data_IF_270880965834
#
_entry.id   IF_270880965834
#
_cell.length_a   1.000
_cell.length_b   1.000
_cell.length_c   1.000
_cell.angle_alpha   90.00
_cell.angle_beta   90.00
_cell.angle_gamma   90.00
#
_symmetry.space_group_name_H-M   'P 1'
#
loop_
_entity.id
_entity.type
_entity.pdbx_description
1 polymer ?
#
# COMPACT_ATOMS: atom_id res chain seq x y z
N UNK A 1 -23.33 73.32 29.33
CA UNK A 1 -23.99 71.90 28.76
C UNK A 1 -23.13 70.97 28.87
N UNK A 2 -22.43 70.81 30.00
CA UNK A 2 -22.94 69.94 31.27
C UNK A 2 -24.24 68.76 30.80
N UNK A 3 -23.50 67.79 31.37
CA UNK A 3 -24.68 66.51 31.47
C UNK A 3 -25.62 65.85 30.57
N UNK A 4 -24.88 65.00 30.02
CA UNK A 4 -26.00 63.34 29.73
C UNK A 4 -25.24 62.44 29.76
N UNK A 5 -24.67 60.96 29.98
CA UNK A 5 -24.54 60.34 30.35
C UNK A 5 -22.95 60.25 30.19
N UNK A 6 -22.11 59.43 30.54
CA UNK A 6 -22.21 58.41 32.03
C UNK A 6 -23.19 56.91 31.32
N UNK A 7 -22.10 56.70 29.94
CA UNK A 7 -22.01 55.17 29.97
C UNK A 7 -20.69 54.78 29.69
N UNK A 8 -20.03 54.34 30.77
CA UNK A 8 -20.50 53.35 31.98
C UNK A 8 -20.10 52.33 31.33
N UNK A 9 -19.10 51.51 30.87
CA UNK A 9 -19.09 50.26 30.65
C UNK A 9 -18.65 49.53 29.10
N UNK A 10 -18.22 49.84 28.57
CA UNK A 10 -17.75 49.76 26.58
C UNK A 10 -16.79 50.49 26.41
N UNK A 11 -15.49 49.33 26.83
CA UNK A 11 -14.56 48.76 26.08
C UNK A 11 -13.57 49.64 25.19
N UNK A 12 -13.04 50.54 25.60
CA UNK A 12 -11.31 51.14 25.39
C UNK A 12 -10.53 49.94 24.59
N UNK A 13 -10.89 48.85 25.21
CA UNK A 13 -10.21 47.83 23.99
C UNK A 13 -11.11 47.68 23.00
N UNK A 14 -12.56 47.95 22.94
CA UNK A 14 -12.86 47.81 21.60
C UNK A 14 -12.17 48.78 20.53
N UNK A 15 -12.50 49.93 21.22
CA UNK A 15 -12.09 51.52 20.40
C UNK A 15 -10.33 51.01 19.90
N UNK A 16 -9.53 50.40 20.75
CA UNK A 16 -8.39 49.87 20.33
C UNK A 16 -8.24 48.82 19.32
N UNK A 17 -9.28 47.62 19.21
CA UNK A 17 -9.41 47.08 18.39
C UNK A 17 -9.93 46.80 17.08
N UNK A 18 -10.70 47.96 17.01
CA UNK A 18 -11.12 48.55 16.18
C UNK A 18 -10.81 49.29 15.07
N UNK A 19 -9.68 50.27 15.79
CA UNK A 19 -8.75 51.06 15.65
C UNK A 19 -7.75 50.16 14.62
N UNK A 20 -7.29 49.01 15.74
CA UNK A 20 -6.05 48.08 14.96
C UNK A 20 -6.52 47.09 13.54
N UNK A 21 -8.22 46.93 13.20
CA UNK A 21 -8.10 46.38 12.44
C UNK A 21 -8.92 47.34 11.22
N UNK A 22 -8.89 48.69 11.43
CA UNK A 22 -8.76 49.90 10.11
C UNK A 22 -7.41 49.86 9.88
N UNK A 23 -6.59 49.86 10.66
CA UNK A 23 -5.21 50.06 10.52
C UNK A 23 -4.76 48.81 9.97
N UNK A 24 -5.17 47.73 9.75
CA UNK A 24 -4.83 46.22 9.10
C UNK A 24 -5.42 46.32 7.81
N UNK A 25 -6.75 47.22 7.83
CA UNK A 25 -7.58 46.74 6.49
C UNK A 25 -6.81 48.18 5.63
N UNK A 26 -6.23 49.49 6.20
CA UNK A 26 -5.68 50.24 5.64
C UNK A 26 -4.24 49.75 4.98
N UNK A 27 -3.13 48.91 5.90
CA UNK A 27 -2.20 48.29 5.36
C UNK A 27 -2.71 47.17 4.02
N UNK A 28 -3.73 46.29 3.95
CA UNK A 28 -4.10 45.13 2.96
C UNK A 28 -4.57 46.20 2.09
N UNK A 29 -5.49 47.52 2.14
CA UNK A 29 -5.49 48.30 0.82
C UNK A 29 -4.06 48.86 0.16
N UNK A 30 -3.26 49.27 1.08
CA UNK A 30 -2.11 49.94 0.43
C UNK A 30 -1.37 48.06 -0.01
N UNK A 31 -1.14 47.58 0.29
CA UNK A 31 -0.48 46.36 -0.12
C UNK A 31 -1.51 46.06 -1.77
N UNK A 32 -2.57 46.13 -1.87
CA UNK A 32 -3.15 45.49 -3.03
C UNK A 32 -3.12 46.45 -4.42
N UNK A 33 -3.26 48.01 -3.60
CA UNK A 33 -2.51 49.06 -4.63
C UNK A 33 -0.91 49.36 -4.89
N UNK A 34 -0.04 48.72 -4.08
CA UNK A 34 1.09 48.66 -4.74
C UNK A 34 1.42 47.27 -5.67
N UNK A 35 0.49 46.71 -5.44
CA UNK A 35 0.38 44.92 -6.57
C UNK A 35 0.23 45.20 -7.77
N UNK A 36 -1.42 46.28 -7.41
CA UNK A 36 -1.76 46.73 -8.66
C UNK A 36 -0.88 47.96 -9.80
N UNK A 37 -0.06 48.54 -9.40
CA UNK A 37 0.74 49.82 -9.50
C UNK A 37 1.89 49.08 -10.02
N UNK A 38 2.07 47.87 -9.47
CA UNK A 38 3.99 47.00 -10.19
C UNK A 38 3.06 46.09 -11.33
N UNK A 39 2.07 45.62 -11.51
CA UNK A 39 1.31 45.16 -12.53
C UNK A 39 0.81 46.11 -13.94
N UNK A 40 0.60 47.41 -13.17
CA UNK A 40 0.67 48.56 -14.42
C UNK A 40 1.68 48.78 -14.82
N UNK A 41 2.55 49.08 -13.84
CA UNK A 41 4.19 49.49 -14.27
C UNK A 41 4.88 48.50 -15.69
N UNK A 42 4.45 47.71 -14.97
CA UNK A 42 5.16 46.67 -15.83
C UNK A 42 4.26 46.25 -17.17
N UNK A 43 3.10 46.57 -17.45
CA UNK A 43 2.39 46.38 -18.52
C UNK A 43 2.63 47.88 -19.38
N UNK A 44 2.79 49.04 -18.65
CA UNK A 44 3.55 50.41 -18.96
C UNK A 44 4.54 50.05 -19.75
N UNK A 45 5.71 49.39 -19.08
CA UNK A 45 6.63 49.30 -19.31
C UNK A 45 7.22 48.13 -20.65
N UNK A 46 5.97 46.78 -20.72
CA UNK A 46 5.93 46.69 -22.01
C UNK A 46 5.31 46.92 -22.98
N UNK A 47 4.27 47.95 -22.87
CA UNK A 47 4.04 48.87 -24.23
C UNK A 47 4.76 49.68 -24.88
N UNK A 48 5.78 50.31 -24.12
CA UNK A 48 7.00 51.56 -24.09
C UNK A 48 7.77 50.38 -24.80
N UNK A 49 8.28 49.04 -24.47
CA UNK A 49 8.90 48.88 -25.30
C UNK A 49 8.35 48.24 -26.71
N UNK A 50 6.81 48.14 -26.98
CA UNK A 50 6.25 47.59 -28.01
C UNK A 50 6.20 48.74 -29.14
N UNK A 51 5.82 50.12 -28.33
CA UNK A 51 5.88 51.14 -29.31
C UNK A 51 6.61 51.63 -29.61
N UNK A 52 8.06 52.13 -28.97
CA UNK A 52 9.39 52.06 -29.25
C UNK A 52 9.88 51.29 -30.68
N UNK A 53 9.46 49.87 -30.37
CA UNK A 53 10.06 49.33 -31.41
C UNK A 53 9.42 49.37 -33.03
N UNK A 54 7.83 49.77 -32.50
CA UNK A 54 6.72 50.65 -34.23
C UNK A 54 7.13 51.76 -34.46
N UNK A 55 8.17 52.53 -33.59
CA UNK A 55 7.66 54.10 -33.46
C UNK A 55 9.31 54.70 -34.52
N UNK A 56 10.19 53.73 -34.56
CA UNK A 56 11.37 53.90 -35.13
C UNK A 56 11.42 53.83 -36.91
N UNK A 57 10.94 55.12 -37.81
CA UNK A 57 11.08 55.27 -38.44
C UNK A 57 12.68 55.71 -38.47
N UNK A 58 13.87 55.05 -39.72
CA UNK A 58 15.10 54.58 -39.59
C UNK A 58 15.18 56.15 -40.28
N UNK A 59 16.17 57.01 -39.72
CA UNK A 59 16.19 58.42 -40.04
C UNK A 59 18.09 57.63 -41.11
N UNK A 60 18.28 57.00 -41.04
CA UNK A 60 19.92 56.72 -41.72
C UNK A 60 20.02 55.14 -41.62
N UNK A 61 20.48 54.50 -43.29
CA UNK A 61 21.20 53.37 -43.28
C UNK A 61 21.44 52.46 -42.05
N UNK A 62 22.70 53.23 -41.60
CA UNK A 62 23.69 52.75 -40.65
C UNK A 62 22.84 52.67 -39.00
N UNK A 63 21.30 53.61 -38.98
CA UNK A 63 20.88 53.18 -37.67
C UNK A 63 19.85 52.07 -38.12
N UNK A 64 19.38 51.85 -39.72
CA UNK A 64 18.74 50.37 -39.16
C UNK A 64 19.08 49.59 -39.53
N UNK A 65 20.88 48.99 -39.74
CA UNK A 65 21.35 47.83 -39.42
C UNK A 65 21.76 47.90 -38.17
N UNK A 66 22.09 48.73 -37.02
CA UNK A 66 22.49 48.98 -36.11
C UNK A 66 20.93 48.38 -35.24
N UNK A 67 19.91 48.84 -35.63
CA UNK A 67 18.82 48.24 -34.91
C UNK A 67 18.03 46.97 -35.00
N UNK A 68 18.54 46.33 -36.48
CA UNK A 68 17.67 45.16 -37.12
C UNK A 68 19.08 44.20 -36.35
N UNK A 69 20.37 44.31 -36.22
CA UNK A 69 21.80 43.48 -35.28
C UNK A 69 21.17 43.92 -34.20
N UNK A 70 20.48 44.67 -33.09
CA UNK A 70 19.97 44.38 -32.24
C UNK A 70 18.67 43.80 -31.86
N UNK A 71 17.95 43.70 -32.93
CA UNK A 71 16.79 42.52 -32.83
C UNK A 71 17.01 41.30 -33.41
N UNK A 72 17.73 41.18 -34.19
CA UNK A 72 18.73 39.61 -34.48
C UNK A 72 19.58 39.22 -32.78
N UNK A 73 20.02 39.81 -32.39
CA UNK A 73 20.45 39.79 -30.94
C UNK A 73 19.56 39.56 -29.71
N UNK A 74 18.93 39.64 -29.73
CA UNK A 74 17.55 39.75 -29.08
C UNK A 74 16.92 37.99 -28.81
N UNK A 75 16.09 37.76 -30.67
CA UNK A 75 16.03 36.76 -31.18
C UNK A 75 17.27 35.94 -30.98
N UNK A 76 18.14 35.98 -31.49
CA UNK A 76 18.92 34.74 -30.57
C UNK A 76 18.97 34.58 -29.46
N UNK A 77 19.33 35.65 -28.23
CA UNK A 77 19.37 35.51 -27.21
C UNK A 77 18.08 34.35 -26.94
N UNK A 78 16.62 34.62 -27.28
CA UNK A 78 15.26 34.50 -27.17
C UNK A 78 15.18 32.83 -26.98
N UNK A 79 16.24 32.52 -28.57
CA UNK A 79 16.17 31.69 -29.43
C UNK A 79 17.14 30.12 -27.84
N UNK A 80 18.01 30.75 -27.71
CA UNK A 80 18.72 30.08 -26.66
C UNK A 80 18.66 29.63 -25.60
N UNK A 81 18.15 30.58 -24.70
CA UNK A 81 17.19 30.21 -23.57
C UNK A 81 15.94 29.31 -24.13
N UNK A 82 14.96 29.08 -25.04
CA UNK A 82 14.44 28.09 -24.96
C UNK A 82 14.82 26.44 -25.47
N UNK A 83 15.80 26.53 -26.19
CA UNK A 83 16.79 25.51 -26.47
C UNK A 83 17.67 24.75 -25.11
N UNK A 84 18.30 26.23 -24.22
CA UNK A 84 18.09 25.61 -22.77
C UNK A 84 17.12 25.09 -21.65
N UNK A 85 15.88 25.78 -21.76
CA UNK A 85 14.64 24.82 -21.27
C UNK A 85 14.27 23.87 -21.73
N UNK A 86 14.29 23.56 -23.35
CA UNK A 86 13.76 22.43 -23.79
C UNK A 86 14.97 21.50 -23.31
N UNK A 87 16.21 21.37 -23.23
CA UNK A 87 17.12 20.40 -22.53
C UNK A 87 16.46 20.22 -21.28
N UNK A 88 16.64 21.17 -20.53
CA UNK A 88 16.08 20.79 -19.12
C UNK A 88 15.09 20.22 -18.88
N UNK A 89 13.90 20.72 -19.71
CA UNK A 89 12.62 19.61 -19.66
C UNK A 89 12.90 18.01 -20.21
N UNK A 90 13.75 17.89 -21.13
CA UNK A 90 14.38 16.86 -21.56
C UNK A 90 14.79 15.79 -20.82
N UNK A 91 15.81 16.41 -19.89
CA UNK A 91 16.26 15.56 -18.51
C UNK A 91 15.80 15.42 -17.32
N UNK A 92 15.12 16.44 -16.96
CA UNK A 92 13.89 15.61 -15.89
C UNK A 92 12.42 14.69 -16.52
N UNK A 93 12.42 14.55 -17.77
CA UNK A 93 11.83 13.85 -18.46
C UNK A 93 12.47 12.25 -18.29
N UNK A 94 13.70 12.08 -18.73
CA UNK A 94 14.89 11.20 -18.36
C UNK A 94 14.63 10.64 -17.40
N UNK A 95 14.81 11.67 -16.43
CA UNK A 95 14.97 11.01 -14.70
C UNK A 95 13.56 10.65 -14.70
N UNK A 96 12.47 10.93 -14.55
CA UNK A 96 11.41 11.05 -13.93
C UNK A 96 11.03 9.14 -14.80
N UNK A 97 11.32 9.23 -16.10
CA UNK A 97 10.89 7.95 -16.55
C UNK A 97 11.75 6.73 -15.70
N UNK A 98 13.07 7.14 -15.67
CA UNK A 98 14.07 5.92 -14.87
C UNK A 98 13.67 5.63 -13.32
N UNK A 99 12.70 6.81 -12.95
CA UNK A 99 12.70 6.68 -11.10
C UNK A 99 11.27 5.74 -10.99
N UNK A 100 10.33 5.95 -12.25
CA UNK A 100 9.42 4.98 -12.31
C UNK A 100 9.53 3.52 -12.97
N UNK A 101 10.98 3.42 -14.19
CA UNK A 101 11.11 2.32 -14.62
C UNK A 101 11.38 1.09 -13.34
N UNK A 102 12.38 2.32 -12.27
CA UNK A 102 12.86 1.35 -11.04
C UNK A 102 11.81 1.28 -9.98
N UNK A 103 11.05 2.17 -10.16
CA UNK A 103 9.80 1.61 -8.74
C UNK A 103 9.28 0.05 -9.84
N UNK A 104 9.15 0.60 -10.66
CA UNK A 104 8.01 -0.55 -11.09
C UNK A 104 8.92 -2.07 -11.19
N UNK A 105 10.50 -1.80 -11.80
CA UNK A 105 11.16 -3.06 -11.42
C UNK A 105 10.93 -3.85 -9.76
N UNK A 106 11.10 -2.39 -8.80
CA UNK A 106 10.75 -3.02 -7.24
C UNK A 106 9.52 -3.48 -7.11
N UNK A 107 8.42 -3.18 -7.29
CA UNK A 107 7.49 -3.31 -7.59
C UNK A 107 7.47 -4.80 -7.62
N UNK A 108 7.83 -5.42 -9.09
CA UNK A 108 7.48 -6.50 -9.88
C UNK A 108 8.61 -7.63 -9.30
N UNK A 109 9.75 -6.93 -8.13
CA UNK A 109 10.68 -8.09 -8.03
C UNK A 109 9.78 -8.09 -6.59
N UNK A 110 9.27 -7.38 -5.72
CA UNK A 110 8.30 -7.61 -4.20
C UNK A 110 7.13 -8.54 -5.01
N UNK A 111 6.68 -8.43 -5.91
CA UNK A 111 5.38 -9.47 -6.32
C UNK A 111 6.05 -10.71 -6.97
N UNK A 112 7.06 -10.53 -7.16
CA UNK A 112 7.81 -11.97 -7.95
C UNK A 112 7.93 -12.71 -6.26
N UNK A 113 8.65 -12.25 -5.77
CA UNK A 113 9.02 -12.46 -4.14
C UNK A 113 7.76 -13.08 -3.19
N UNK A 114 6.62 -12.56 -3.07
CA UNK A 114 5.38 -12.44 -1.89
C UNK A 114 4.46 -13.97 -3.27
N UNK A 115 4.73 -14.09 -4.27
CA UNK A 115 4.42 -15.64 -5.08
C UNK A 115 4.75 -16.35 -4.86
N UNK A 116 6.25 -16.37 -4.70
CA UNK A 116 7.49 -17.36 -4.72
C UNK A 116 6.48 -17.99 -3.44
N UNK A 117 7.21 -16.91 -2.30
CA UNK A 117 6.48 -17.51 -0.89
C UNK A 117 5.51 -17.65 -0.68
N UNK A 118 4.21 -17.34 -1.25
CA UNK A 118 2.82 -17.90 -1.32
C UNK A 118 3.12 -19.74 -2.28
N UNK A 119 3.57 -19.42 -3.12
CA UNK A 119 3.78 -21.21 -4.13
C UNK A 119 4.38 -22.08 -2.95
N UNK A 120 5.51 -21.79 -2.86
CA UNK A 120 6.07 -22.84 -1.48
C UNK A 120 5.74 -23.24 -0.13
N UNK A 121 4.77 -21.96 0.42
CA UNK A 121 4.48 -22.39 1.71
C UNK A 121 2.94 -22.39 2.18
N UNK A 122 1.99 -22.07 1.30
CA UNK A 122 0.46 -22.04 1.30
C UNK A 122 0.19 -22.66 0.30
N UNK A 123 -0.81 -23.75 0.98
CA UNK A 123 -1.49 -25.18 0.41
C UNK A 123 -2.41 -24.75 -0.68
N UNK A 124 -2.35 -24.91 -1.99
CA UNK A 124 -3.28 -24.66 -3.17
C UNK A 124 -4.66 -24.22 -2.82
N UNK A 125 -5.31 -25.49 -2.07
CA UNK A 125 -6.53 -25.83 -1.75
C UNK A 125 -6.92 -24.35 -0.91
N UNK A 126 -6.28 -23.59 0.29
CA UNK A 126 -6.29 -22.33 0.33
C UNK A 126 -6.59 -20.96 0.33
N UNK A 127 -4.88 -21.33 -0.79
CA UNK A 127 -5.21 -20.09 -1.80
C UNK A 127 -6.14 -20.17 -2.51
N UNK A 128 -6.65 -20.75 -3.00
CA UNK A 128 -8.33 -20.38 -4.13
C UNK A 128 -9.21 -20.18 -3.08
N UNK A 129 -9.45 -20.84 -1.43
CA UNK A 129 -10.54 -20.60 -0.89
C UNK A 129 -10.13 -19.18 -0.34
N UNK A 130 -8.94 -18.12 -0.03
CA UNK A 130 -8.83 -16.76 -0.02
C UNK A 130 -9.48 -15.77 -1.60
N UNK A 131 -8.68 -16.45 -2.70
CA UNK A 131 -9.23 -15.21 -3.45
C UNK A 131 -10.23 -15.40 -4.33
N UNK A 132 -10.82 -16.42 -3.60
CA UNK A 132 -12.56 -16.34 -4.36
C UNK A 132 -13.22 -15.68 -3.37
N UNK A 133 -13.06 -15.17 -2.23
CA UNK A 133 -13.76 -14.32 -0.95
C UNK A 133 -12.85 -13.18 -1.40
N UNK A 134 -11.71 -12.84 -1.64
CA UNK A 134 -10.88 -11.81 -2.09
C UNK A 134 -11.81 -10.33 -2.68
N UNK A 135 -11.73 -9.48 -2.42
CA UNK A 135 -12.62 -8.09 -3.37
C UNK A 135 -11.83 -7.11 -3.40
N UNK A 136 -11.44 -6.43 -4.04
CA UNK A 136 -10.76 -5.43 -4.35
C UNK A 136 -11.91 -3.78 -4.38
N UNK A 137 -12.06 -2.78 -3.12
CA UNK A 137 -12.76 -1.71 -3.32
C UNK A 137 -11.61 -0.57 -3.71
N UNK A 138 -12.59 -0.41 -5.18
CA UNK A 138 -11.97 1.26 -6.31
C UNK A 138 -11.73 2.32 -5.44
N UNK A 139 -13.03 2.64 -4.34
CA UNK A 139 -13.54 3.58 -3.84
C UNK A 139 -11.97 3.87 -2.94
N UNK A 140 -12.26 2.74 -1.60
CA UNK A 140 -11.57 2.82 -0.23
C UNK A 140 -9.60 2.81 -0.78
N UNK A 141 -9.28 2.11 -2.22
CA UNK A 141 -8.53 1.36 -2.66
C UNK A 141 -7.71 0.60 -2.05
N UNK A 142 -8.31 -0.47 -1.52
CA UNK A 142 -8.43 -1.53 -0.16
C UNK A 142 -9.28 -2.40 -0.85
N UNK A 143 -8.28 -4.06 -0.58
CA UNK A 143 -8.53 -5.40 -0.37
C UNK A 143 -9.52 -6.31 1.01
N UNK A 144 -10.65 -6.25 0.75
CA UNK A 144 -11.81 -6.40 1.66
C UNK A 144 -11.57 -8.10 1.48
N UNK A 145 -12.11 -8.64 2.77
CA UNK A 145 -12.73 -10.60 2.86
C UNK A 145 -13.62 -10.47 2.75
N UNK A 146 -14.86 -11.03 2.16
CA UNK A 146 -16.00 -11.45 1.99
C UNK A 146 -16.11 -12.80 3.00
N UNK A 147 -16.24 -12.02 4.49
CA UNK A 147 -16.56 -13.04 5.74
C UNK A 147 -17.68 -14.19 5.39
N UNK A 148 -17.66 -15.21 5.23
CA UNK A 148 -18.50 -16.34 5.16
C UNK A 148 -19.24 -16.72 6.30
N UNK A 149 -20.80 -16.10 5.94
CA UNK A 149 -21.37 -16.33 6.77
C UNK A 149 -20.94 -16.94 8.37
N UNK A 150 -20.79 -16.16 9.30
CA UNK A 150 -20.81 -16.29 10.72
C UNK A 150 -21.45 -17.94 10.99
N UNK A 151 -20.60 -18.80 11.52
CA UNK A 151 -20.79 -20.17 11.30
C UNK A 151 -22.60 -20.40 12.42
N UNK A 152 -23.54 -20.68 12.22
CA UNK A 152 -24.68 -20.58 12.92
C UNK A 152 -24.15 -21.28 14.48
N UNK A 153 -23.98 -20.61 15.23
CA UNK A 153 -23.67 -21.36 16.44
C UNK A 153 -24.51 -22.40 17.12
N UNK A 154 -23.82 -23.32 16.80
CA UNK A 154 -25.19 -25.25 16.99
C UNK A 154 -25.65 -24.28 18.46
N UNK A 155 -27.39 -24.73 18.58
CA UNK A 155 -28.47 -23.89 19.13
C UNK A 155 -27.84 -25.16 20.57
N UNK A 156 -27.66 -24.03 21.84
CA UNK A 156 -27.74 -24.83 22.84
C UNK A 156 -28.75 -25.01 23.70
N UNK A 157 -29.17 -26.43 24.27
CA UNK A 157 -29.99 -27.04 25.07
C UNK A 157 -30.70 -25.98 25.93
N UNK A 158 -31.99 -25.96 26.19
CA UNK A 158 -32.52 -25.38 27.31
C UNK A 158 -32.20 -25.37 28.19
N UNK A 159 -31.10 -26.37 28.45
CA UNK A 159 -30.27 -26.58 30.29
C UNK A 159 -29.22 -25.88 30.16
N UNK A 160 -29.14 -25.25 29.29
CA UNK A 160 -27.74 -24.59 29.00
C UNK A 160 -26.36 -25.65 28.90
N UNK A 161 -26.62 -26.83 28.48
CA UNK A 161 -25.64 -27.79 27.67
C UNK A 161 -25.57 -27.49 26.29
N UNK A 162 -24.43 -28.03 25.96
CA UNK A 162 -23.79 -28.10 24.38
C UNK A 162 -25.04 -28.92 23.41
N UNK A 163 -25.34 -29.87 24.43
CA UNK A 163 -26.58 -31.12 23.74
C UNK A 163 -27.70 -31.34 24.62
N UNK A 164 -28.47 -31.57 23.83
CA UNK A 164 -29.85 -31.73 25.29
C UNK A 164 -29.51 -33.48 25.79
N UNK A 165 -30.00 -33.41 27.17
CA UNK A 165 -29.39 -34.44 27.96
C UNK A 165 -30.82 -34.76 28.43
N UNK A 166 -31.00 -36.26 28.82
CA UNK A 166 -32.86 -36.38 29.84
C UNK A 166 -32.37 -36.09 31.09
N UNK A 167 -33.69 -35.57 31.30
CA UNK A 167 -33.55 -35.18 33.16
C UNK A 167 -32.96 -36.93 33.75
N UNK A 168 -33.35 -38.25 33.68
CA UNK A 168 -32.62 -38.84 34.02
C UNK A 168 -31.04 -38.87 34.39
N UNK A 169 -30.13 -38.64 32.89
CA UNK A 169 -29.45 -38.68 33.04
C UNK A 169 -28.64 -36.95 34.26
N UNK A 170 -29.25 -36.19 33.96
CA UNK A 170 -28.97 -34.59 34.74
C UNK A 170 -29.44 -35.11 36.67
N UNK A 171 -30.53 -36.20 36.77
CA UNK A 171 -30.32 -36.71 38.23
C UNK A 171 -29.15 -37.06 38.73
N UNK A 172 -28.84 -38.20 37.81
CA UNK A 172 -27.67 -39.22 37.80
C UNK A 172 -26.36 -38.51 37.92
N UNK A 173 -26.05 -37.38 37.51
CA UNK A 173 -25.15 -36.57 37.55
C UNK A 173 -24.86 -35.82 38.34
N UNK A 174 -26.05 -34.95 39.07
CA UNK A 174 -26.25 -34.31 40.34
C UNK A 174 -26.27 -35.06 41.69
N UNK A 175 -26.64 -36.42 41.63
CA UNK A 175 -26.03 -38.18 42.77
C UNK A 175 -25.27 -38.65 42.71
N UNK A 176 -24.43 -38.01 41.83
CA UNK A 176 -22.59 -38.65 41.92
C UNK A 176 -22.14 -38.51 42.55
N UNK A 177 -21.31 -39.39 43.64
CA UNK A 177 -20.33 -39.16 44.93
C UNK A 177 -19.11 -39.18 43.97
N UNK A 178 -18.83 -38.45 42.66
CA UNK A 178 -17.74 -38.63 42.14
C UNK A 178 -18.00 -38.35 40.53
N UNK A 179 -17.15 -38.05 39.34
CA UNK A 179 -17.32 -37.72 38.64
C UNK A 179 -17.65 -38.65 37.92
N UNK A 180 -18.83 -38.78 36.95
CA UNK A 180 -19.62 -39.68 36.71
C UNK A 180 -19.86 -39.49 35.08
N UNK A 181 -19.00 -40.33 34.27
CA UNK A 181 -18.45 -40.32 33.00
C UNK A 181 -19.59 -41.13 32.02
N UNK A 182 -20.58 -41.53 32.39
CA UNK A 182 -21.45 -42.33 31.53
C UNK A 182 -22.69 -40.78 31.21
N UNK A 183 -22.91 -39.77 32.18
CA UNK A 183 -23.85 -39.08 31.87
C UNK A 183 -23.50 -37.63 31.87
N UNK A 184 -22.13 -37.44 31.02
CA UNK A 184 -21.78 -35.97 31.07
C UNK A 184 -22.42 -35.27 30.01
N UNK A 185 -22.61 -34.26 29.96
CA UNK A 185 -23.08 -33.41 29.40
C UNK A 185 -21.91 -32.73 28.08
N UNK A 186 -20.61 -32.89 28.38
CA UNK A 186 -19.49 -33.02 27.56
C UNK A 186 -18.37 -34.72 27.28
N UNK A 187 -17.53 -33.97 26.50
CA UNK A 187 -16.47 -35.23 26.08
C UNK A 187 -15.31 -34.81 26.53
N UNK A 188 -15.17 -34.29 28.18
CA UNK A 188 -13.87 -34.42 28.62
C UNK A 188 -14.08 -35.04 29.83
N UNK A 189 -13.26 -36.06 30.13
CA UNK A 189 -12.82 -36.92 31.12
C UNK A 189 -11.73 -36.20 31.91
N UNK A 190 -12.53 -35.54 33.29
CA UNK A 190 -11.74 -35.01 34.34
C UNK A 190 -10.88 -36.36 35.16
N UNK A 191 -9.68 -36.43 35.02
CA UNK A 191 -8.89 -37.58 35.60
C UNK A 191 -7.82 -36.16 36.55
N UNK A 192 -8.04 -37.09 37.84
CA UNK A 192 -6.77 -36.87 38.93
C UNK A 192 -5.78 -36.87 38.44
N UNK A 193 -4.88 -35.96 38.20
CA UNK A 193 -3.31 -36.11 37.82
C UNK A 193 -2.55 -36.40 38.91
N UNK A 194 -1.81 -37.38 38.70
CA UNK A 194 -0.97 -37.84 39.63
C UNK A 194 0.63 -36.69 39.57
N UNK A 195 0.41 -36.35 40.67
CA UNK A 195 1.51 -34.98 40.39
C UNK A 195 2.90 -35.22 40.97
N UNK A 196 3.06 -36.73 39.86
CA UNK A 196 4.57 -37.23 40.04
C UNK A 196 5.45 -36.23 39.61
N UNK A 197 6.73 -35.72 39.51
CA UNK A 197 7.11 -34.68 39.19
C UNK A 197 7.75 -34.96 37.92
N UNK A 198 7.99 -34.63 36.83
CA UNK A 198 7.72 -34.89 35.53
C UNK A 198 9.50 -35.10 35.06
N UNK A 199 10.04 -36.17 34.97
CA UNK A 199 11.06 -37.01 34.80
C UNK A 199 11.67 -36.27 33.97
N UNK A 200 12.46 -34.85 34.17
CA UNK A 200 13.58 -33.98 33.50
C UNK A 200 14.71 -34.85 32.76
N UNK A 201 14.29 -34.89 31.60
CA UNK A 201 15.66 -35.11 30.78
C UNK A 201 16.56 -34.00 30.55
N UNK A 202 18.30 -33.95 30.59
CA UNK A 202 18.69 -33.18 30.64
C UNK A 202 19.50 -33.68 28.84
N UNK A 203 18.62 -33.28 28.23
CA UNK A 203 19.90 -32.70 26.84
C UNK A 203 20.53 -32.24 26.76
N UNK A 204 22.16 -32.29 26.91
CA UNK A 204 23.59 -31.56 26.35
C UNK A 204 23.46 -31.84 24.86
N UNK A 205 23.14 -30.51 24.22
CA UNK A 205 24.09 -30.46 23.29
C UNK A 205 24.57 -30.14 22.86
N UNK A 206 26.14 -30.76 23.17
CA UNK A 206 27.44 -30.82 23.01
C UNK A 206 27.97 -32.52 22.58
N UNK A 207 27.88 -33.22 21.96
CA UNK A 207 28.87 -34.50 21.50
C UNK A 207 27.66 -35.79 21.55
N UNK A 208 27.65 -36.81 20.51
CA UNK A 208 26.89 -37.89 20.33
C UNK A 208 26.97 -38.33 21.31
N UNK A 209 26.34 -38.75 22.58
CA UNK A 209 25.67 -40.23 23.20
C UNK A 209 24.59 -39.63 24.05
N UNK A 210 23.38 -40.61 23.79
CA UNK A 210 22.28 -41.02 25.06
C UNK A 210 22.95 -41.77 25.39
N UNK A 211 23.23 -41.87 27.14
CA UNK A 211 23.28 -42.52 27.92
C UNK A 211 22.40 -42.51 28.80
N UNK A 212 21.52 -43.78 28.96
CA UNK A 212 20.24 -43.98 29.15
C UNK A 212 20.85 -44.41 30.85
N UNK A 213 20.66 -43.66 31.67
CA UNK A 213 20.65 -44.09 33.14
C UNK A 213 19.18 -44.33 33.57
N UNK A 214 19.00 -45.40 33.04
CA UNK A 214 18.00 -46.26 33.29
C UNK A 214 18.41 -46.97 35.33
N UNK A 215 18.01 -46.32 36.46
CA UNK A 215 17.97 -46.80 37.48
C UNK A 215 17.45 -48.47 37.31
N UNK A 216 18.23 -49.83 37.68
CA UNK A 216 17.58 -50.96 37.46
C UNK A 216 16.41 -51.02 38.45
N UNK A 217 15.24 -50.53 37.83
CA UNK A 217 14.62 -51.30 39.42
C UNK A 217 13.24 -51.48 37.78
N UNK A 218 12.54 -52.28 38.47
CA UNK A 218 10.95 -52.65 37.18
C UNK A 218 11.24 -53.29 36.03
N UNK A 219 12.60 -54.39 35.94
CA UNK A 219 11.67 -55.77 34.60
C UNK A 219 10.84 -56.55 36.15
N UNK A 220 9.60 -56.06 35.91
CA UNK A 220 8.37 -57.27 35.74
C UNK A 220 7.39 -56.24 35.12
N UNK A 221 6.53 -57.23 34.84
CA UNK A 221 4.78 -57.24 34.40
C UNK A 221 4.68 -56.11 33.13
N UNK A 222 4.87 -56.93 31.57
CA UNK A 222 3.45 -57.15 30.90
C UNK A 222 4.16 -57.46 29.86
N UNK A 223 3.87 -59.14 29.25
CA UNK A 223 3.58 -59.36 28.08
C UNK A 223 2.63 -58.94 27.52
N UNK A 224 2.43 -58.00 26.58
CA UNK A 224 0.93 -57.91 25.94
C UNK A 224 1.54 -58.51 24.40
N UNK A 225 1.13 -59.24 23.74
CA UNK A 225 1.30 -60.13 21.98
C UNK A 225 0.65 -59.42 21.56
N UNK A 226 1.12 -58.84 20.33
CA UNK A 226 0.83 -57.96 19.55
C UNK A 226 1.01 -59.25 17.93
N UNK A 227 0.39 -59.69 17.53
CA UNK A 227 0.21 -60.52 16.72
C UNK A 227 0.42 -59.72 15.60
N UNK A 228 1.31 -59.85 14.48
CA UNK A 228 1.63 -59.27 13.10
C UNK A 228 0.61 -58.98 12.44
N UNK A 229 0.58 -58.35 11.38
CA UNK A 229 -0.01 -58.31 9.88
C UNK A 229 1.25 -57.53 8.91
N UNK A 230 1.93 -58.94 8.28
CA UNK A 230 2.71 -58.81 7.20
C UNK A 230 2.25 -57.76 5.92
N UNK A 231 3.26 -56.57 5.50
CA UNK A 231 2.77 -56.05 4.11
C UNK A 231 4.33 -55.61 3.95
N UNK A 232 5.37 -56.81 2.94
CA UNK A 232 6.33 -55.95 2.59
C UNK A 232 6.39 -54.92 1.47
N UNK A 233 7.65 -54.39 1.40
CA UNK A 233 7.98 -53.34 0.83
C UNK A 233 8.64 -53.40 -0.89
N UNK A 234 8.49 -52.55 -1.45
CA UNK A 234 8.95 -52.10 -2.97
C UNK A 234 8.36 -50.94 -3.55
N UNK A 235 8.90 -49.51 -4.00
CA UNK A 235 10.46 -49.51 -4.85
C UNK A 235 9.82 -48.13 -5.26
N UNK A 236 10.86 -47.05 -5.26
CA UNK A 236 11.53 -45.68 -5.44
C UNK A 236 11.38 -45.72 -7.04
N UNK A 237 10.89 -44.96 -7.96
CA UNK A 237 11.09 -44.95 -9.32
C UNK A 237 10.46 -43.21 -9.95
N UNK A 238 11.48 -42.58 -9.90
CA UNK A 238 11.51 -41.48 -10.84
C UNK A 238 10.57 -41.13 -11.91
N UNK A 239 9.95 -39.83 -11.43
CA UNK A 239 9.00 -39.04 -12.86
C UNK A 239 10.22 -38.57 -13.65
N UNK A 240 10.04 -38.75 -15.53
CA UNK A 240 9.97 -37.78 -15.90
C UNK A 240 8.81 -38.17 -16.94
N UNK A 241 7.70 -37.75 -17.65
CA UNK A 241 7.32 -36.90 -18.53
C UNK A 241 5.82 -36.37 -18.80
N UNK A 242 5.85 -35.05 -19.25
CA UNK A 242 5.23 -34.34 -20.06
C UNK A 242 3.96 -34.74 -19.73
N UNK A 243 3.03 -33.55 -19.50
CA UNK A 243 1.82 -32.95 -19.31
C UNK A 243 1.61 -31.68 -20.19
N UNK A 244 1.53 -31.55 -21.51
CA UNK A 244 1.39 -30.57 -22.54
C UNK A 244 -0.45 -30.46 -21.86
N UNK A 245 -1.02 -28.71 -21.65
CA UNK A 245 -2.42 -28.67 -21.64
C UNK A 245 -1.96 -27.19 -22.66
N UNK A 246 -3.63 -26.40 -22.70
CA UNK A 246 -2.96 -26.14 -24.03
C UNK A 246 -2.90 -25.06 -24.30
N UNK A 247 -2.83 -24.18 -25.05
CA UNK A 247 -3.27 -22.54 -25.42
C UNK A 247 -4.62 -22.23 -25.77
N UNK A 248 -5.23 -21.36 -24.82
CA UNK A 248 -6.48 -21.22 -25.22
C UNK A 248 -6.82 -19.90 -26.00
N UNK A 249 -7.01 -19.65 -26.87
CA UNK A 249 -6.53 -18.13 -28.02
C UNK A 249 -8.26 -17.40 -27.18
N UNK A 250 -7.76 -16.55 -27.36
CA UNK A 250 -8.71 -15.45 -27.11
C UNK A 250 -9.08 -14.13 -28.11
N UNK A 251 -9.80 -13.72 -29.00
CA UNK A 251 -10.09 -12.90 -29.89
C UNK A 251 -10.34 -11.76 -29.26
N UNK A 252 -9.75 -10.56 -29.66
CA UNK A 252 -9.68 -9.12 -29.62
C UNK A 252 -11.08 -8.52 -29.99
N UNK A 253 -11.51 -7.78 -28.53
CA UNK A 253 -12.50 -6.69 -29.10
C UNK A 253 -11.62 -4.99 -28.87
N UNK A 254 -10.95 -4.60 -29.63
CA UNK A 254 -10.96 -3.16 -30.33
C UNK A 254 -11.13 -1.78 -29.27
N UNK A 255 -9.84 -1.12 -29.08
CA UNK A 255 -10.10 -0.08 -28.84
C UNK A 255 -8.80 0.74 -30.05
N UNK A 256 -9.01 1.03 -30.57
CA UNK A 256 -8.47 2.10 -31.86
C UNK A 256 -7.86 3.39 -30.72
N UNK A 257 -7.10 3.68 -31.44
CA UNK A 257 -6.26 5.15 -31.29
C UNK A 257 -5.62 5.40 -30.20
N UNK A 258 -4.24 5.16 -29.96
CA UNK A 258 -2.88 5.52 -29.55
C UNK A 258 -1.70 4.27 -29.80
N UNK A 259 -1.42 4.85 -31.25
CA UNK A 259 -0.37 4.03 -31.82
C UNK A 259 0.31 4.42 -32.86
N UNK A 260 0.44 6.47 -32.71
CA UNK A 260 1.00 7.42 -34.18
C UNK A 260 2.10 8.43 -33.33
N UNK A 261 2.58 8.56 -32.64
CA UNK A 261 3.38 9.14 -31.93
C UNK A 261 4.94 8.41 -31.45
N UNK A 262 5.36 7.60 -31.78
CA UNK A 262 6.83 6.98 -31.45
C UNK A 262 7.43 6.66 -32.79
N UNK A 263 7.05 7.30 -34.08
CA UNK A 263 8.46 6.58 -35.24
C UNK A 263 8.41 7.71 -36.36
N UNK A 264 8.39 9.27 -35.57
CA UNK A 264 9.32 9.85 -36.21
C UNK A 264 10.26 10.52 -35.72
N UNK A 265 11.06 10.36 -34.99
CA UNK A 265 12.10 10.50 -33.99
C UNK A 265 13.66 9.81 -34.38
N UNK A 266 13.36 8.84 -34.94
CA UNK A 266 14.41 7.80 -35.72
C UNK A 266 14.97 8.10 -37.53
N UNK A 267 14.38 8.98 -37.55
CA UNK A 267 14.86 9.26 -39.43
C UNK A 267 15.03 10.42 -40.03
N UNK A 268 15.68 11.67 -39.08
CA UNK A 268 16.57 12.66 -39.16
C UNK A 268 17.60 12.89 -38.30
N UNK A 269 18.35 11.73 -38.17
CA UNK A 269 19.52 12.05 -37.61
C UNK A 269 20.94 11.43 -38.44
N UNK A 270 21.06 11.56 -39.51
CA UNK A 270 21.89 11.45 -40.31
C UNK A 270 22.47 12.56 -41.80
N UNK A 271 21.78 13.98 -41.72
CA UNK A 271 22.16 14.77 -42.46
C UNK A 271 22.78 16.31 -41.66
N UNK A 272 23.52 17.28 -42.37
CA UNK A 272 24.24 17.92 -41.70
C UNK A 272 25.48 18.12 -40.65
N UNK A 273 26.32 17.33 -41.22
CA UNK A 273 27.78 17.64 -41.77
C UNK A 273 27.98 17.94 -43.08
N UNK A 274 27.54 19.33 -42.99
CA UNK A 274 28.55 19.84 -43.96
C UNK A 274 28.11 21.81 -44.44
#
# INVERSE_FOLDING_TARGET
MESKLLEGGKTIMDHTNEQQKLLEQKRQEIAEQIRREREMQQQVTLQDEETLEMRETFSSLQQEVEMKTKKLRKLYAKLQLVWAEMRDVMDEHVATRQELEQTQDELTRELKYKSLLMENFVPPAEKKKMIDRLHFDDEEDQWGLITATRVKRRPLSAVGYKRPISQYAQAAVATATGAPSRYQAENIMLLELDVSPPSMFTLNLHGSRLERSLSRTWLRTATVTWRGTTTTPLSMRTCYSNCCFPAKRMLAKSTANAFVFEHFICIFGEYWWW
#
